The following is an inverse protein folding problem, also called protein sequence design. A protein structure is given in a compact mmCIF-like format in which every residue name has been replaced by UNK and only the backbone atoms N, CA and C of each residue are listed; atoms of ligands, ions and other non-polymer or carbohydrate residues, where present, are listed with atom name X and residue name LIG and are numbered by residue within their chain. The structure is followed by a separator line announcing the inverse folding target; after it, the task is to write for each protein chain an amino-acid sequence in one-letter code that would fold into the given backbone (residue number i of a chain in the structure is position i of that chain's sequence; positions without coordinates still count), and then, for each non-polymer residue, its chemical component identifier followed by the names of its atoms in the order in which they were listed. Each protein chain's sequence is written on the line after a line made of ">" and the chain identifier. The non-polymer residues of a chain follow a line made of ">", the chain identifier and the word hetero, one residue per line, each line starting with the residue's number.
data_IF_514803423389
#
_entry.id   IF_514803423389
#
_cell.length_a   1.000
_cell.length_b   1.000
_cell.length_c   1.000
_cell.angle_alpha   90.00
_cell.angle_beta   90.00
_cell.angle_gamma   90.00
#
_symmetry.space_group_name_H-M   'P 1'
#
loop_
_entity.id
_entity.type
_entity.pdbx_description
1 polymer ?
#
# COMPACT_ATOMS: atom_id res chain seq x y z
N UNK A 1 -30.78 -45.16 1.34
CA UNK A 1 -30.68 -43.58 0.58
C UNK A 1 -31.17 -42.72 1.26
N UNK A 2 -31.57 -42.48 2.44
CA UNK A 2 -31.89 -41.06 2.89
C UNK A 2 -30.68 -40.64 3.85
N UNK A 3 -29.71 -41.33 4.17
CA UNK A 3 -28.94 -40.97 5.11
C UNK A 3 -27.65 -40.41 4.09
N UNK A 4 -27.62 -40.49 2.90
CA UNK A 4 -26.52 -40.19 1.93
C UNK A 4 -27.33 -38.60 1.49
N UNK A 5 -27.85 -38.53 1.28
CA UNK A 5 -28.85 -37.25 0.94
C UNK A 5 -28.35 -36.28 1.94
N UNK A 6 -29.24 -36.23 2.81
CA UNK A 6 -28.69 -35.54 4.65
C UNK A 6 -27.40 -35.09 4.40
N UNK A 7 -25.80 -35.83 3.98
CA UNK A 7 -24.64 -35.60 4.20
C UNK A 7 -24.45 -35.10 3.28
N UNK A 8 -24.89 -34.90 1.68
CA UNK A 8 -24.98 -34.26 0.50
C UNK A 8 -24.78 -32.90 0.57
N UNK A 9 -26.26 -32.46 1.44
CA UNK A 9 -27.11 -31.42 1.74
C UNK A 9 -25.89 -30.50 3.19
N UNK A 10 -25.43 -31.25 4.01
CA UNK A 10 -24.72 -30.35 5.17
C UNK A 10 -23.30 -29.82 4.38
N UNK A 11 -22.55 -30.83 3.43
CA UNK A 11 -21.41 -30.17 3.08
C UNK A 11 -21.43 -29.09 2.19
N UNK A 12 -22.83 -29.06 1.23
CA UNK A 12 -23.13 -28.47 0.38
C UNK A 12 -23.40 -26.52 0.85
N UNK A 13 -23.90 -27.14 2.58
CA UNK A 13 -24.50 -25.79 3.00
C UNK A 13 -23.46 -25.57 4.27
N UNK A 14 -22.42 -26.01 4.40
CA UNK A 14 -20.93 -25.56 4.49
C UNK A 14 -20.00 -25.13 3.56
N UNK A 15 -19.90 -25.58 2.49
CA UNK A 15 -19.20 -24.56 1.35
C UNK A 15 -19.64 -23.38 0.98
N UNK A 16 -21.07 -23.65 0.79
CA UNK A 16 -21.86 -22.44 0.10
C UNK A 16 -21.80 -21.01 1.80
N UNK A 17 -21.56 -21.11 2.98
CA UNK A 17 -21.66 -20.46 4.28
C UNK A 17 -19.78 -20.11 4.24
N UNK A 18 -19.15 -20.72 3.85
CA UNK A 18 -17.76 -20.99 4.15
C UNK A 18 -17.11 -19.99 3.12
N UNK A 19 -17.91 -19.94 1.80
CA UNK A 19 -17.40 -19.23 0.46
C UNK A 19 -18.03 -17.64 0.76
N UNK A 20 -19.62 -17.71 1.90
CA UNK A 20 -20.05 -16.25 2.06
C UNK A 20 -19.06 -15.36 3.38
N UNK A 21 -18.88 -16.06 4.11
CA UNK A 21 -17.73 -15.82 4.95
C UNK A 21 -16.77 -15.15 4.70
N UNK A 22 -15.67 -15.89 3.63
CA UNK A 22 -14.67 -15.12 2.97
C UNK A 22 -14.73 -13.82 2.31
N UNK A 23 -15.99 -13.93 1.97
CA UNK A 23 -15.84 -12.87 0.99
C UNK A 23 -16.35 -11.91 1.71
N UNK A 24 -17.09 -12.03 2.96
CA UNK A 24 -17.35 -11.09 3.99
C UNK A 24 -16.17 -10.25 4.24
N UNK A 25 -15.54 -11.64 4.76
CA UNK A 25 -13.82 -11.41 5.59
C UNK A 25 -12.72 -10.48 4.88
N UNK A 26 -12.72 -10.17 3.19
CA UNK A 26 -12.47 -9.77 1.83
C UNK A 26 -12.72 -8.58 1.86
N UNK A 27 -14.52 -8.31 2.17
CA UNK A 27 -14.45 -6.70 2.19
C UNK A 27 -14.77 -5.98 3.16
N UNK A 28 -14.75 -6.93 4.30
CA UNK A 28 -14.42 -5.76 5.26
C UNK A 28 -12.47 -5.69 5.60
N UNK A 29 -11.72 -6.35 5.20
CA UNK A 29 -10.62 -5.81 5.23
C UNK A 29 -10.15 -5.23 3.68
N UNK A 30 -11.03 -4.78 2.68
CA UNK A 30 -10.68 -3.68 2.11
C UNK A 30 -11.31 -2.78 2.38
N UNK A 31 -12.07 -2.33 2.91
CA UNK A 31 -13.01 -1.45 3.61
C UNK A 31 -11.78 -0.83 4.59
N UNK A 32 -11.33 -2.06 5.34
CA UNK A 32 -10.15 -1.05 6.40
C UNK A 32 -9.23 -0.18 5.62
N UNK A 33 -8.61 -1.14 4.29
CA UNK A 33 -7.57 -0.66 3.99
C UNK A 33 -7.84 0.55 3.11
N UNK A 34 -9.01 0.54 2.85
CA UNK A 34 -9.41 2.28 2.37
C UNK A 34 -9.12 3.24 3.50
N UNK A 35 -9.94 2.47 4.77
CA UNK A 35 -9.50 3.97 5.89
C UNK A 35 -8.33 4.06 6.31
N UNK A 36 -7.64 3.43 6.46
CA UNK A 36 -6.00 3.17 6.38
C UNK A 36 -5.51 4.03 5.39
N UNK A 37 -5.66 3.97 4.01
CA UNK A 37 -5.55 4.61 2.90
C UNK A 37 -5.53 6.06 3.24
N UNK A 38 -6.72 6.09 3.17
CA UNK A 38 -7.34 7.72 3.82
C UNK A 38 -6.90 8.55 4.86
N UNK A 39 -6.14 8.09 5.71
CA UNK A 39 -5.53 8.25 7.22
C UNK A 39 -3.79 8.56 6.76
N UNK A 40 -3.32 7.60 5.62
CA UNK A 40 -1.76 8.05 5.68
C UNK A 40 -1.93 9.24 4.82
N UNK A 41 -2.67 9.30 3.58
CA UNK A 41 -3.04 10.60 2.77
C UNK A 41 -3.07 11.69 3.41
N UNK A 42 -3.88 12.17 4.32
CA UNK A 42 -4.45 12.91 5.00
C UNK A 42 -3.20 13.53 6.26
N UNK A 43 -2.50 11.83 6.44
CA UNK A 43 -1.41 12.22 7.28
C UNK A 43 0.02 13.04 7.08
N UNK A 44 0.19 13.23 5.71
CA UNK A 44 1.16 13.69 4.94
C UNK A 44 1.07 15.51 5.82
N UNK A 45 -0.01 15.90 6.08
CA UNK A 45 -0.17 17.24 6.54
C UNK A 45 -0.65 17.53 8.23
N UNK A 46 -1.85 16.21 8.86
CA UNK A 46 -1.91 16.16 9.59
C UNK A 46 -1.59 14.95 10.47
N UNK A 47 -0.82 15.33 11.40
CA UNK A 47 -0.17 14.26 12.58
C UNK A 47 -1.18 13.42 13.24
N UNK A 48 -2.38 14.24 13.68
CA UNK A 48 -3.55 13.35 13.95
C UNK A 48 -3.74 12.24 13.14
N UNK A 49 -4.06 12.47 12.40
CA UNK A 49 -4.22 11.21 11.07
C UNK A 49 -3.41 9.85 10.92
N UNK A 50 -2.15 10.31 11.28
CA UNK A 50 -1.12 9.63 11.81
C UNK A 50 -1.12 8.40 13.20
N UNK A 51 -2.41 9.27 14.04
CA UNK A 51 -2.14 8.71 15.51
C UNK A 51 -4.13 7.82 15.28
N UNK A 52 -4.91 7.90 14.50
CA UNK A 52 -5.62 7.53 13.63
C UNK A 52 -5.07 5.82 12.78
N UNK A 53 -4.08 6.41 11.89
CA UNK A 53 -3.48 5.41 11.38
C UNK A 53 -2.62 4.41 12.11
N UNK A 54 -2.07 4.92 12.70
CA UNK A 54 -1.76 3.52 14.21
C UNK A 54 -2.79 2.56 15.07
N UNK A 55 -4.10 3.54 14.95
CA UNK A 55 -4.68 2.98 16.22
C UNK A 55 -5.68 2.46 15.34
N UNK A 56 -5.95 2.13 14.04
CA UNK A 56 -6.22 1.03 13.17
C UNK A 56 -5.59 0.04 12.81
N UNK A 57 -4.19 0.21 12.63
CA UNK A 57 -3.49 -0.98 12.42
C UNK A 57 -3.14 -1.80 14.35
N UNK A 58 -3.38 -0.76 15.05
CA UNK A 58 -2.88 -2.09 16.22
C UNK A 58 -3.81 -2.38 16.72
N UNK A 59 -5.53 -1.75 16.72
CA UNK A 59 -6.89 -2.82 17.01
C UNK A 59 -7.07 -3.57 16.28
N UNK A 60 -6.67 -3.78 15.03
CA UNK A 60 -7.10 -5.09 13.71
C UNK A 60 -5.66 -5.98 14.00
N UNK A 61 -4.61 -5.78 13.87
CA UNK A 61 -3.51 -6.47 13.51
C UNK A 61 -2.58 -6.69 14.74
N UNK A 62 -2.86 -6.17 16.07
CA UNK A 62 -2.31 -6.09 17.19
C UNK A 62 -1.13 -5.57 16.89
N UNK A 63 0.20 -5.16 18.18
CA UNK A 63 1.59 -4.97 18.22
C UNK A 63 3.06 -6.16 17.66
N UNK A 64 2.62 -7.22 17.14
CA UNK A 64 3.68 -8.20 17.12
C UNK A 64 4.03 -7.42 14.85
N UNK A 65 4.49 -6.74 14.91
CA UNK A 65 4.84 -6.58 12.86
C UNK A 65 4.82 -7.43 12.60
N UNK A 66 5.64 -8.22 13.21
CA UNK A 66 6.29 -10.02 11.97
C UNK A 66 5.10 -10.38 11.65
N UNK A 67 4.10 -10.38 12.25
CA UNK A 67 2.76 -10.77 11.63
C UNK A 67 1.73 -10.10 10.82
N UNK A 68 1.68 -8.93 10.75
CA UNK A 68 1.45 -7.83 9.38
C UNK A 68 1.26 -8.80 8.35
N UNK A 69 0.39 -8.61 7.50
CA UNK A 69 -0.26 -8.85 6.15
C UNK A 69 0.48 -7.93 5.42
N UNK A 70 1.60 -7.98 3.79
CA UNK A 70 2.37 -7.18 3.45
C UNK A 70 1.76 -5.94 3.31
N UNK A 71 0.68 -5.68 2.87
CA UNK A 71 -0.03 -4.39 2.69
C UNK A 71 -0.41 -3.32 4.15
N UNK A 72 -0.32 -4.21 5.20
CA UNK A 72 -0.36 -3.83 6.69
C UNK A 72 0.99 -3.52 6.83
N UNK A 73 2.26 -3.95 6.75
CA UNK A 73 3.60 -3.99 7.05
C UNK A 73 4.02 -2.54 6.10
N UNK A 74 3.32 -2.32 5.12
CA UNK A 74 4.10 -1.19 4.20
C UNK A 74 3.28 -0.01 4.67
N UNK A 75 1.68 0.08 4.91
CA UNK A 75 0.95 1.06 5.54
C UNK A 75 2.09 1.69 6.87
N UNK A 76 2.15 0.76 8.31
CA UNK A 76 3.61 0.57 9.33
C UNK A 76 4.54 1.13 8.72
N UNK A 77 4.97 0.95 7.62
CA UNK A 77 6.55 1.45 7.18
C UNK A 77 6.54 3.30 6.90
N UNK A 78 5.13 2.74 5.95
CA UNK A 78 4.73 4.73 5.86
C UNK A 78 4.58 5.73 6.31
N UNK A 79 3.81 4.95 7.88
CA UNK A 79 3.17 5.57 8.62
C UNK A 79 4.71 6.26 9.39
N UNK A 80 6.02 5.18 9.64
CA UNK A 80 6.66 5.97 10.23
C UNK A 80 7.84 6.99 9.48
N UNK A 81 7.67 6.65 8.14
CA UNK A 81 8.57 7.61 7.43
C UNK A 81 7.57 9.35 7.18
N UNK A 82 6.07 9.17 7.99
CA UNK A 82 5.83 10.22 7.86
C UNK A 82 5.78 10.74 9.29
N UNK A 83 5.90 9.81 10.65
CA UNK A 83 6.61 10.62 11.74
C UNK A 83 7.50 11.00 11.65
N UNK A 84 8.94 10.48 10.42
CA UNK A 84 9.95 11.24 10.31
C UNK A 84 10.33 12.71 9.92
N UNK A 85 8.44 12.96 9.32
CA UNK A 85 8.22 14.12 8.35
C UNK A 85 8.10 15.08 9.36
N UNK A 86 7.04 14.63 10.31
CA UNK A 86 6.35 15.59 11.15
C UNK A 86 7.50 15.60 12.78
N UNK A 87 8.64 15.12 12.99
CA UNK A 87 9.17 15.28 14.23
C UNK A 87 10.98 16.32 13.95
N UNK A 88 10.96 17.27 14.33
CA UNK A 88 12.10 18.57 14.29
C UNK A 88 13.29 17.66 15.14
N UNK A 89 13.55 16.74 15.92
CA UNK A 89 14.61 15.55 16.38
C UNK A 89 15.11 15.12 15.51
N UNK A 90 16.54 15.34 15.11
CA UNK A 90 17.34 14.57 14.00
C UNK A 90 17.57 13.10 13.98
N UNK A 91 18.02 12.82 15.30
CA UNK A 91 17.73 11.63 15.92
C UNK A 91 16.84 10.60 15.75
N UNK A 92 15.58 11.12 16.35
CA UNK A 92 13.84 10.32 15.86
C UNK A 92 13.57 10.64 14.51
N UNK A 93 13.85 11.66 13.62
CA UNK A 93 13.86 11.82 12.41
C UNK A 93 14.08 10.76 11.69
N UNK A 94 15.72 10.04 11.74
CA UNK A 94 16.37 9.33 11.24
C UNK A 94 16.10 7.76 11.64
N UNK A 95 15.65 7.61 12.98
CA UNK A 95 15.39 6.59 13.28
C UNK A 95 13.98 6.10 13.45
N UNK A 96 13.29 6.98 12.45
CA UNK A 96 11.69 6.85 11.86
C UNK A 96 11.65 6.39 10.48
N UNK A 97 12.75 6.96 9.85
CA UNK A 97 12.98 6.80 8.43
C UNK A 97 13.34 5.17 8.41
N UNK A 98 14.43 5.31 9.09
CA UNK A 98 15.51 3.65 8.93
C UNK A 98 14.57 2.53 9.53
N UNK A 99 13.65 2.96 10.41
CA UNK A 99 12.08 1.82 10.74
C UNK A 99 11.31 1.64 9.86
N UNK A 100 10.77 2.74 8.91
CA UNK A 100 9.59 2.70 7.60
C UNK A 100 10.45 1.96 6.71
N UNK A 101 11.58 2.54 6.38
CA UNK A 101 12.33 1.99 4.79
C UNK A 101 12.31 0.48 5.46
N UNK A 102 12.25 -0.50 6.60
CA UNK A 102 12.73 -1.76 6.56
C UNK A 102 11.68 -2.40 6.32
N UNK A 103 10.66 -1.67 7.19
CA UNK A 103 9.16 -2.31 6.96
C UNK A 103 8.75 -2.23 5.48
N UNK A 104 9.09 -1.23 4.59
CA UNK A 104 8.71 -0.88 3.42
C UNK A 104 9.61 -2.22 2.62
N UNK A 105 11.08 -2.47 2.92
CA UNK A 105 11.85 -3.52 1.87
C UNK A 105 11.25 -5.24 2.68
N UNK A 106 10.51 -5.03 3.73
CA UNK A 106 10.09 -6.45 3.98
C UNK A 106 9.04 -6.57 3.21
N UNK A 107 7.81 -5.52 3.08
CA UNK A 107 6.80 -5.77 2.37
C UNK A 107 6.97 -5.89 0.72
N UNK A 108 7.74 -5.43 0.34
CA UNK A 108 8.30 -5.68 -1.14
C UNK A 108 8.79 -6.45 -0.97
N UNK A 109 9.85 -7.24 -0.69
CA UNK A 109 10.42 -8.82 -0.65
C UNK A 109 9.32 -9.67 -0.90
N UNK A 110 8.44 -9.53 0.26
CA UNK A 110 6.89 -10.42 0.09
C UNK A 110 5.84 -10.49 -0.76
N UNK A 111 5.73 -9.44 -1.18
CA UNK A 111 5.25 -8.84 -2.56
C UNK A 111 5.39 -8.12 -3.96
N UNK A 112 6.33 -8.36 -4.53
CA UNK A 112 6.96 -7.71 -5.27
C UNK A 112 6.18 -7.13 -6.74
N UNK A 113 4.93 -7.81 -6.73
CA UNK A 113 4.41 -7.20 -7.92
C UNK A 113 3.27 -6.52 -7.33
N UNK A 114 2.81 -6.51 -5.98
CA UNK A 114 1.88 -5.15 -5.14
C UNK A 114 1.78 -3.77 -5.63
N UNK A 115 1.01 -2.90 -6.05
CA UNK A 115 1.44 -1.90 -7.04
C UNK A 115 1.42 -0.81 -6.01
N UNK A 116 0.36 -0.89 -4.63
CA UNK A 116 0.31 -0.05 -3.84
C UNK A 116 1.15 -0.34 -2.74
N UNK A 117 1.70 -1.02 -2.97
CA UNK A 117 3.05 -1.52 -1.68
C UNK A 117 4.34 -1.18 -2.61
N UNK A 118 4.41 -1.04 -3.70
CA UNK A 118 5.56 -0.18 -4.59
C UNK A 118 5.01 1.38 -4.25
N UNK A 119 4.47 1.45 -4.51
CA UNK A 119 4.34 3.22 -4.49
C UNK A 119 4.26 3.61 -3.29
N UNK A 120 4.41 3.38 -2.05
CA UNK A 120 4.30 3.40 -0.67
C UNK A 120 5.63 3.51 -1.29
N UNK A 121 6.47 2.48 -0.71
CA UNK A 121 8.15 2.84 -0.59
C UNK A 121 8.82 3.51 -1.88
N UNK A 122 8.48 3.61 -2.97
CA UNK A 122 8.89 4.73 -3.89
C UNK A 122 8.58 5.90 -3.45
N UNK A 123 7.48 6.40 -2.96
CA UNK A 123 6.87 7.91 -2.31
C UNK A 123 7.86 8.07 -1.08
N UNK A 124 8.01 7.07 0.06
CA UNK A 124 9.36 7.12 0.69
C UNK A 124 10.05 8.01 -0.02
N UNK A 125 10.80 6.77 -0.63
CA UNK A 125 12.42 6.95 -1.37
C UNK A 125 12.68 7.95 -1.96
N UNK A 126 11.62 8.97 -2.95
CA UNK A 126 11.28 9.74 -3.60
C UNK A 126 11.34 11.34 -2.80
N UNK A 127 11.51 11.04 -1.15
CA UNK A 127 11.78 12.25 -0.14
C UNK A 127 13.13 11.98 0.33
N UNK A 128 13.44 10.77 0.92
CA UNK A 128 14.55 10.78 1.25
C UNK A 128 15.77 11.31 0.41
N UNK A 129 16.38 11.67 1.46
CA UNK A 129 17.91 12.33 0.70
C UNK A 129 18.78 11.40 0.05
N UNK A 130 19.43 11.47 -0.85
CA UNK A 130 20.35 10.66 -1.65
C UNK A 130 21.62 10.24 -1.08
N UNK A 131 21.83 11.10 0.46
CA UNK A 131 22.83 10.47 1.18
C UNK A 131 22.64 9.14 1.70
N UNK A 132 21.76 8.65 1.62
CA UNK A 132 21.09 6.99 2.52
C UNK A 132 21.28 5.97 1.32
N UNK A 133 21.87 6.32 -0.16
CA UNK A 133 22.39 5.68 -0.65
C UNK A 133 21.72 4.58 -1.50
N UNK A 134 20.05 5.41 -1.32
CA UNK A 134 18.90 4.63 -2.17
C UNK A 134 18.48 4.94 -3.47
N UNK A 135 19.55 5.45 -4.02
CA UNK A 135 19.37 5.68 -5.98
C UNK A 135 18.90 4.63 -6.66
N UNK A 136 19.26 3.66 -6.88
CA UNK A 136 19.13 2.02 -7.08
C UNK A 136 17.57 1.63 -7.15
N UNK A 137 17.77 1.30 -5.49
CA UNK A 137 15.51 0.87 -5.21
C UNK A 137 15.06 2.02 -5.56
N UNK A 138 15.04 3.35 -5.23
CA UNK A 138 14.13 4.36 -5.59
C UNK A 138 13.95 4.39 -7.40
N UNK A 139 14.85 3.88 -8.39
CA UNK A 139 15.14 3.86 -9.97
C UNK A 139 14.07 2.53 -10.01
N UNK A 140 14.38 1.14 -9.40
CA UNK A 140 13.56 0.01 -9.21
C UNK A 140 12.08 0.35 -8.81
N UNK A 141 12.26 0.90 -7.91
CA UNK A 141 10.64 1.24 -7.60
C UNK A 141 9.66 2.26 -8.52
N UNK A 142 10.38 3.26 -8.84
CA UNK A 142 9.66 3.96 -10.14
C UNK A 142 9.34 2.94 -11.06
N UNK A 143 10.26 2.50 -11.72
CA UNK A 143 10.52 1.97 -13.17
C UNK A 143 8.93 0.54 -13.27
N UNK A 144 9.16 0.00 -11.39
CA UNK A 144 7.78 -1.03 -11.19
C UNK A 144 6.69 -0.37 -11.78
N UNK A 145 6.45 0.48 -10.65
CA UNK A 145 5.21 1.17 -10.50
C UNK A 145 4.98 1.30 -11.61
N UNK A 146 5.56 2.12 -12.71
CA UNK A 146 5.05 2.57 -14.32
C UNK A 146 4.47 1.70 -14.71
N UNK A 147 5.17 0.08 -14.69
CA UNK A 147 5.14 -1.06 -15.22
C UNK A 147 3.74 -1.50 -14.87
N UNK A 148 3.35 -1.80 -13.70
CA UNK A 148 2.33 -2.28 -13.00
C UNK A 148 0.94 -1.19 -13.39
N UNK A 149 0.60 0.62 -13.40
CA UNK A 149 -0.15 1.21 -13.96
C UNK A 149 -0.27 0.72 -15.53
N UNK A 150 0.72 0.45 -16.53
CA UNK A 150 0.36 -0.06 -17.76
C UNK A 150 -0.45 -1.27 -17.64
N UNK A 151 -0.42 -2.16 -16.79
CA UNK A 151 -1.20 -3.29 -17.08
C UNK A 151 -2.19 -3.13 -16.92
N UNK A 152 -2.95 -2.18 -16.51
CA UNK A 152 -4.49 -1.59 -15.96
C UNK A 152 -5.32 -2.54 -15.49
N UNK A 153 -4.73 -3.42 -14.48
CA UNK A 153 -4.83 -3.89 -13.72
C UNK A 153 -5.75 -3.42 -11.99
N UNK A 154 -7.24 -3.54 -12.60
CA UNK A 154 -8.21 -2.60 -10.93
C UNK A 154 -8.55 -3.55 -10.26
N UNK A 155 -8.30 -4.71 -10.65
CA UNK A 155 -8.36 -5.80 -9.26
C UNK A 155 -8.04 -5.66 -7.60
N UNK A 156 -7.58 -4.79 -7.97
CA UNK A 156 -6.96 -4.98 -6.37
C UNK A 156 -6.84 -3.47 -5.40
N UNK A 157 -6.87 -2.34 -6.88
CA UNK A 157 -6.74 -1.31 -6.74
C UNK A 157 -7.47 -0.40 -7.98
N UNK A 158 -8.68 0.22 -7.71
CA UNK A 158 -9.95 1.00 -8.16
C UNK A 158 -9.14 1.91 -8.94
N UNK A 159 -9.51 2.41 -10.38
CA UNK A 159 -8.90 3.22 -11.31
C UNK A 159 -8.85 4.49 -10.58
N UNK A 160 -9.98 5.05 -9.96
CA UNK A 160 -9.51 6.85 -8.81
C UNK A 160 -8.23 6.41 -8.46
N UNK A 161 -7.71 5.16 -7.52
CA UNK A 161 -6.77 4.91 -6.68
C UNK A 161 -5.59 4.98 -7.53
N UNK A 162 -5.83 4.27 -8.64
CA UNK A 162 -4.46 4.23 -9.67
C UNK A 162 -4.24 5.73 -10.36
N UNK A 163 -5.52 5.95 -10.41
CA UNK A 163 -5.16 7.60 -11.31
C UNK A 163 -4.36 8.50 -9.78
N UNK A 164 -4.91 8.46 -8.36
CA UNK A 164 -3.76 9.31 -7.70
C UNK A 164 -2.53 8.62 -7.74
N UNK A 165 -1.80 7.23 -7.90
CA UNK A 165 -0.98 7.12 -8.17
C UNK A 165 0.32 7.79 -9.20
N UNK A 166 -0.92 7.56 -10.34
CA UNK A 166 0.07 8.28 -11.59
C UNK A 166 0.15 9.59 -11.59
N UNK A 167 -0.81 10.29 -10.90
CA UNK A 167 -0.59 12.11 -10.74
C UNK A 167 0.62 12.35 -9.71
N UNK A 168 0.97 11.01 -8.90
CA UNK A 168 2.38 11.86 -8.21
C UNK A 168 2.87 11.23 -9.08
N UNK A 169 3.24 10.06 -9.60
CA UNK A 169 4.12 9.75 -10.86
C UNK A 169 4.64 11.12 -11.77
N UNK A 170 3.78 11.43 -12.14
CA UNK A 170 3.49 12.55 -13.15
C UNK A 170 3.62 13.90 -12.71
N UNK A 171 3.98 14.20 -11.47
CA UNK A 171 4.57 15.22 -10.65
C UNK A 171 6.02 15.16 -10.22
N UNK A 172 6.14 13.98 -10.13
CA UNK A 172 8.07 13.14 -9.79
C UNK A 172 8.83 13.84 -11.47
N UNK A 173 9.96 14.38 -10.84
CA UNK A 173 10.62 15.16 -11.77
C UNK A 173 11.91 13.44 -12.19
N UNK A 174 11.32 12.26 -11.88
CA UNK A 174 12.52 11.15 -12.01
C UNK A 174 11.46 10.48 -13.43
N UNK A 175 10.40 10.69 -14.09
CA UNK A 175 10.34 9.82 -15.28
C UNK A 175 11.00 10.62 -16.14
N UNK A 176 11.22 9.45 -16.95
CA UNK A 176 11.97 9.77 -18.26
C UNK A 176 10.61 10.05 -18.69
N UNK A 177 10.81 10.64 -20.20
CA UNK A 177 10.32 11.15 -21.56
C UNK A 177 9.24 10.11 -21.90
N UNK A 178 9.64 8.86 -21.95
CA UNK A 178 8.82 7.63 -21.99
C UNK A 178 7.71 7.37 -21.54
N UNK A 179 8.03 7.54 -19.90
CA UNK A 179 7.20 6.41 -18.97
C UNK A 179 6.34 8.03 -18.91
N UNK A 180 6.45 9.26 -18.94
CA UNK A 180 5.89 10.14 -18.54
C UNK A 180 4.33 10.22 -19.81
N UNK A 181 4.94 10.06 -21.00
CA UNK A 181 4.42 9.88 -22.24
C UNK A 181 3.08 8.98 -22.16
N UNK A 182 3.74 7.53 -21.70
CA UNK A 182 3.16 6.58 -21.47
C UNK A 182 1.84 6.90 -20.56
N UNK A 183 2.18 7.36 -19.36
CA UNK A 183 1.59 7.72 -18.17
C UNK A 183 0.09 8.90 -18.57
N UNK A 184 0.05 9.43 -19.14
CA UNK A 184 -0.20 10.91 -19.79
C UNK A 184 -1.51 10.07 -20.83
N UNK A 185 -0.52 9.16 -21.47
CA UNK A 185 -1.91 8.46 -22.67
C UNK A 185 -2.73 7.43 -21.91
N UNK A 186 -2.23 7.01 -20.88
CA UNK A 186 -3.07 5.74 -19.90
C UNK A 186 -4.31 7.04 -18.64
N UNK A 187 -3.72 7.84 -18.45
CA UNK A 187 -4.59 8.94 -17.78
C UNK A 187 -4.72 10.00 -18.33
N UNK A 188 -5.57 10.38 -19.37
CA UNK A 188 -5.87 11.35 -19.79
C UNK A 188 -6.27 12.40 -19.31
N UNK A 189 -7.27 12.54 -18.45
CA UNK A 189 -8.11 13.54 -17.14
C UNK A 189 -6.99 13.93 -16.39
N UNK A 190 -5.39 13.47 -16.11
CA UNK A 190 -4.92 14.04 -15.03
C UNK A 190 -3.93 15.06 -15.94
N UNK A 191 -4.23 16.31 -15.50
CA UNK A 191 -3.97 17.58 -16.23
C UNK A 191 -2.82 18.15 -15.47
N UNK A 192 -1.54 18.71 -16.14
CA UNK A 192 -0.41 19.20 -15.70
C UNK A 192 -0.37 20.24 -14.82
#
# INVERSE_FOLDING_TARGET
>A
MIKNLVIGLILLSGAAATRQLDKNNAKDFSALVDEMRICFFLGVDDEKELDKLENLISKNFGKEESKYPPKILAYAGGLDALRAKHTYNPFSKFNHTLSGLKKLDKAVGTNPNNLEIRFLRFAVLDNVPGVFGISDERQKDLDKVCSLLLKKDYSELTKGVQQIIAEYMLESKRLDDKQRKSLRELFPEIVP
#
